data_IF_618248346370
#
_entry.id   IF_618248346370
#
_cell.length_a   1.000
_cell.length_b   1.000
_cell.length_c   1.000
_cell.angle_alpha   90.00
_cell.angle_beta   90.00
_cell.angle_gamma   90.00
#
_symmetry.space_group_name_H-M   'P 1'
#
loop_
_entity.id
_entity.type
_entity.pdbx_description
1 polymer ?
#
# COMPACT_ATOMS: atom_id res chain seq x y z
N UNK A 1 3.00 -2.41 3.10
CA UNK A 1 1.81 -1.62 3.52
C UNK A 1 2.55 -0.16 2.57
N UNK A 2 1.34 1.35 2.37
CA UNK A 2 1.67 2.45 1.94
C UNK A 2 1.50 3.06 3.21
N UNK A 3 2.52 4.07 3.76
CA UNK A 3 2.75 4.37 5.01
C UNK A 3 2.18 6.35 5.13
N UNK A 4 0.93 6.07 5.95
CA UNK A 4 0.07 7.00 5.68
C UNK A 4 -0.13 7.22 7.57
N UNK A 5 0.65 8.28 7.57
CA UNK A 5 0.37 8.68 9.00
C UNK A 5 0.20 10.49 8.99
N UNK A 6 -0.61 10.78 10.25
CA UNK A 6 -0.50 12.51 10.28
C UNK A 6 0.48 12.90 10.48
N UNK A 7 1.73 12.58 11.17
CA UNK A 7 3.40 12.98 10.70
C UNK A 7 4.01 12.36 10.29
N UNK A 8 4.58 12.57 9.36
CA UNK A 8 5.26 11.70 8.59
C UNK A 8 6.56 12.15 9.14
N UNK A 9 7.51 10.61 8.31
CA UNK A 9 8.83 10.28 9.00
C UNK A 9 9.63 10.89 7.61
N UNK A 10 11.06 11.00 8.23
CA UNK A 10 11.77 11.44 6.73
C UNK A 10 11.98 10.12 6.31
N UNK A 11 12.14 9.24 6.61
CA UNK A 11 12.52 7.79 6.43
C UNK A 11 11.85 7.05 6.70
N UNK A 12 11.07 5.75 5.91
CA UNK A 12 10.34 4.68 5.92
C UNK A 12 11.24 3.09 5.41
N UNK A 13 10.90 1.98 6.65
CA UNK A 13 11.27 1.00 6.66
C UNK A 13 10.11 -0.20 6.86
N UNK A 14 10.53 -1.36 6.44
CA UNK A 14 10.22 -2.70 7.18
C UNK A 14 9.26 -2.96 8.22
N UNK A 15 9.91 -2.26 9.57
CA UNK A 15 8.93 -2.13 10.64
C UNK A 15 7.84 -0.80 10.69
N UNK A 16 7.44 0.10 10.08
CA UNK A 16 6.86 1.09 9.64
C UNK A 16 5.26 0.52 8.88
N UNK A 17 4.33 0.84 9.87
CA UNK A 17 2.81 0.55 9.61
C UNK A 17 1.78 2.05 9.30
N UNK A 18 1.37 1.75 8.34
CA UNK A 18 0.20 2.73 8.08
C UNK A 18 -0.87 2.97 9.46
N UNK A 19 -1.09 4.17 9.59
CA UNK A 19 -2.05 4.71 10.99
C UNK A 19 -3.42 4.43 10.64
N UNK A 20 -4.18 3.62 11.15
CA UNK A 20 -5.42 3.34 10.88
C UNK A 20 -6.45 4.36 10.98
N UNK A 21 -6.22 4.83 12.45
CA UNK A 21 -6.94 5.58 12.61
C UNK A 21 -7.06 6.88 11.87
N UNK A 22 -6.12 7.56 11.67
CA UNK A 22 -5.58 8.82 10.93
C UNK A 22 -6.25 8.50 9.69
N UNK A 23 -6.21 7.35 9.10
CA UNK A 23 -6.61 7.14 7.88
C UNK A 23 -8.14 7.10 7.79
N UNK A 24 -8.85 6.10 8.74
CA UNK A 24 -10.13 6.34 9.04
C UNK A 24 -10.75 7.74 9.38
N UNK A 25 -10.57 8.65 10.00
CA UNK A 25 -10.85 10.43 10.47
C UNK A 25 -10.29 10.99 9.49
N UNK A 26 -9.93 11.02 8.50
CA UNK A 26 -9.11 11.58 7.46
C UNK A 26 -10.39 11.67 6.19
N UNK A 27 -10.14 10.21 5.88
CA UNK A 27 -10.71 9.58 4.60
C UNK A 27 -10.17 10.20 3.19
N UNK A 28 -8.59 10.21 3.37
CA UNK A 28 -8.09 11.27 2.16
C UNK A 28 -8.56 10.32 0.93
N UNK A 29 -8.31 10.80 -0.98
CA UNK A 29 -8.54 10.30 -1.66
C UNK A 29 -7.52 8.75 -1.70
N UNK A 30 -7.94 7.76 -2.31
CA UNK A 30 -8.21 6.49 -1.61
C UNK A 30 -7.79 5.86 -0.12
N UNK A 31 -8.33 6.38 0.69
CA UNK A 31 -8.38 5.70 2.41
C UNK A 31 -8.10 4.32 2.03
N UNK A 32 -9.33 3.89 1.31
CA UNK A 32 -9.79 2.59 1.36
C UNK A 32 -8.51 1.61 0.47
N UNK A 33 -7.63 1.85 -0.59
CA UNK A 33 -6.82 0.80 -0.62
C UNK A 33 -5.77 1.31 0.22
N UNK A 34 -5.68 2.11 1.53
CA UNK A 34 -4.37 2.13 2.24
C UNK A 34 -4.90 1.09 3.21
N UNK A 35 -6.10 1.53 3.59
CA UNK A 35 -6.80 0.40 4.86
C UNK A 35 -6.66 -1.06 4.07
N UNK A 36 -7.51 -1.40 3.10
CA UNK A 36 -7.69 -2.62 2.56
C UNK A 36 -5.99 -3.53 2.15
N UNK A 37 -4.63 -2.57 2.02
CA UNK A 37 -3.34 -3.08 1.76
C UNK A 37 -2.80 -3.61 3.41
N UNK A 38 -3.01 -2.31 4.18
CA UNK A 38 -2.82 -2.70 6.00
C UNK A 38 -3.36 -4.21 6.13
N UNK A 39 -4.63 -4.13 6.35
CA UNK A 39 -5.41 -5.12 6.85
C UNK A 39 -5.16 -6.57 6.22
N UNK A 40 -4.80 -6.96 4.88
CA UNK A 40 -4.80 -7.68 4.08
C UNK A 40 -3.11 -8.20 4.72
N UNK A 41 -1.86 -6.97 4.67
CA UNK A 41 -0.70 -7.75 5.25
C UNK A 41 -0.71 -8.06 6.26
N UNK A 42 -1.63 -7.29 7.51
CA UNK A 42 -1.44 -7.69 8.80
C UNK A 42 -2.17 -9.47 8.98
N UNK A 43 -3.76 -9.70 7.98
CA UNK A 43 -4.21 -10.65 7.85
C UNK A 43 -2.99 -11.89 7.53
N UNK A 44 -2.27 -11.56 6.32
CA UNK A 44 -1.20 -12.63 6.09
C UNK A 44 -0.28 -12.89 6.86
N UNK A 45 -0.03 -11.97 7.55
CA UNK A 45 1.02 -12.22 8.57
C UNK A 45 0.74 -13.33 9.83
N UNK A 46 -0.91 -13.30 10.25
CA UNK A 46 -0.95 -13.95 10.93
C UNK A 46 -1.81 -15.33 10.98
N UNK A 47 -2.04 -15.42 9.77
CA UNK A 47 -2.45 -16.32 8.74
C UNK A 47 -1.03 -17.56 8.75
N UNK A 48 -0.12 -16.94 7.86
CA UNK A 48 1.39 -17.62 7.43
C UNK A 48 1.85 -18.07 9.16
N UNK A 49 1.68 -17.56 10.14
CA UNK A 49 1.92 -17.96 11.63
C UNK A 49 1.51 -19.39 11.50
N UNK A 50 -0.12 -19.22 11.91
CA UNK A 50 -1.01 -20.30 12.54
C UNK A 50 -0.84 -21.24 11.58
N UNK A 51 -0.64 -21.10 9.87
CA UNK A 51 -0.82 -22.43 9.26
C UNK A 51 0.74 -23.01 8.90
N UNK A 52 2.67 -21.93 9.89
CA UNK A 52 3.29 -21.95 9.75
C UNK A 52 3.72 -22.33 8.06
N UNK A 53 3.45 -21.48 7.50
CA UNK A 53 4.24 -21.06 5.93
C UNK A 53 5.44 -20.27 5.97
N UNK A 54 6.52 -19.87 5.16
CA UNK A 54 7.23 -19.33 5.16
C UNK A 54 6.91 -18.17 4.22
N UNK A 55 6.66 -16.92 4.74
CA UNK A 55 6.05 -15.91 4.11
C UNK A 55 6.63 -14.98 3.98
N UNK A 56 6.92 -14.34 3.24
CA UNK A 56 7.65 -12.85 2.56
C UNK A 56 6.61 -11.95 2.21
N UNK A 57 6.37 -10.78 2.02
CA UNK A 57 5.65 -9.45 1.55
C UNK A 57 6.57 -8.46 1.15
N UNK A 58 6.27 -8.23 -0.16
CA UNK A 58 7.28 -7.53 -1.01
C UNK A 58 6.26 -5.66 -0.94
N UNK A 59 6.93 -4.70 -1.15
CA UNK A 59 5.74 -3.28 -0.64
C UNK A 59 6.37 -2.66 -1.79
N UNK A 60 5.61 -2.76 -3.27
CA UNK A 60 6.21 -2.31 -4.05
C UNK A 60 5.28 -0.82 -3.66
N UNK A 61 6.35 0.75 -4.02
CA UNK A 61 5.85 2.14 -4.59
C UNK A 61 4.90 2.16 -5.70
N UNK A 62 4.79 3.12 -5.85
CA UNK A 62 4.33 3.47 -7.11
C UNK A 62 4.76 2.82 -8.47
N UNK A 63 4.32 1.77 -9.10
CA UNK A 63 4.82 0.65 -10.04
C UNK A 63 5.06 2.02 -11.88
N UNK A 64 5.99 2.12 -12.37
CA UNK A 64 5.76 2.95 -13.89
C UNK A 64 6.74 1.54 -14.21
N UNK A 65 6.07 1.45 -15.99
CA UNK A 65 7.13 0.73 -16.67
C UNK A 65 5.85 0.31 -17.90
N UNK A 66 6.81 -0.62 -18.63
CA UNK A 66 5.76 -1.57 -19.54
C UNK A 66 4.86 -2.27 -19.33
N UNK A 67 3.58 -2.14 -20.02
CA UNK A 67 2.26 -3.45 -19.08
C UNK A 67 2.14 -3.80 -20.15
N UNK A 68 1.70 -5.38 -20.32
CA UNK A 68 1.13 -6.20 -20.62
C UNK A 68 -0.47 -6.28 -21.14
N UNK A 69 -1.45 -5.42 -20.22
CA UNK A 69 -2.83 -5.21 -20.19
C UNK A 69 -3.12 -4.44 -21.24
N UNK A 70 -4.61 -4.87 -21.97
CA UNK A 70 -5.02 -3.90 -22.85
C UNK A 70 -5.16 -2.93 -22.76
N UNK A 71 -6.04 -2.48 -21.74
CA UNK A 71 -6.50 -1.16 -20.65
C UNK A 71 -5.06 -0.87 -19.79
N UNK A 72 -5.13 0.52 -19.89
CA UNK A 72 -4.14 1.62 -18.90
C UNK A 72 -4.13 1.28 -17.90
N UNK A 73 -2.98 1.11 -17.39
CA UNK A 73 -2.59 0.63 -15.48
C UNK A 73 -3.10 2.21 -14.88
N UNK A 74 -3.90 1.66 -13.49
CA UNK A 74 -4.38 2.52 -12.50
C UNK A 74 -2.91 3.42 -12.21
N UNK A 75 -2.16 2.68 -11.93
CA UNK A 75 -0.64 3.34 -11.24
C UNK A 75 0.11 3.81 -12.19
N UNK A 76 -0.12 3.82 -13.71
CA UNK A 76 0.40 4.93 -14.94
C UNK A 76 -0.71 6.07 -15.14
N UNK A 77 -1.85 6.12 -14.34
CA UNK A 77 -2.96 6.85 -14.91
C UNK A 77 -2.28 7.57 -13.73
N UNK A 78 -1.86 7.80 -12.59
CA UNK A 78 -1.81 8.19 -11.55
C UNK A 78 -0.25 9.36 -11.91
N UNK A 79 0.37 8.37 -12.12
CA UNK A 79 1.88 8.77 -12.23
C UNK A 79 1.58 9.72 -12.99
N UNK A 80 1.51 9.94 -14.38
CA UNK A 80 0.90 10.59 -15.69
C UNK A 80 0.23 11.82 -15.45
N UNK A 81 -0.35 11.97 -14.44
CA UNK A 81 -1.65 12.62 -13.94
C UNK A 81 -1.25 14.39 -14.30
N UNK A 82 0.23 14.81 -13.98
CA UNK A 82 0.68 15.91 -13.99
C UNK A 82 0.88 16.38 -15.58
N UNK A 83 1.15 15.48 -16.19
CA UNK A 83 1.84 16.09 -17.93
C UNK A 83 0.46 15.44 -18.65
N UNK A 84 -0.27 14.99 -18.32
CA UNK A 84 -2.12 14.79 -18.87
C UNK A 84 -2.87 15.19 -18.60
#
# INVERSE_FOLDING_TARGET
TVNVEEHQKPVYNENNWSDLDFIYSKKMTAWMYFVSKTLAEKAAWEAAKENKIDFISIIPPLVVGPFITPTFPPSLITALSPIT
#
